data_IF_634674144551
#
_entry.id   IF_634674144551
#
_cell.length_a   1.000
_cell.length_b   1.000
_cell.length_c   1.000
_cell.angle_alpha   90.00
_cell.angle_beta   90.00
_cell.angle_gamma   90.00
#
_symmetry.space_group_name_H-M   'P 1'
#
loop_
_entity.id
_entity.type
_entity.pdbx_description
1 polymer ?
#
# COMPACT_ATOMS: atom_id res chain seq x y z
N UNK A 1 3.78 26.56 32.13
CA UNK A 1 5.72 26.68 32.66
C UNK A 1 6.43 26.60 31.57
N UNK A 2 7.10 27.75 31.87
CA UNK A 2 8.43 27.45 30.56
C UNK A 2 9.54 27.31 31.53
N UNK A 3 10.17 25.91 31.52
CA UNK A 3 10.96 25.37 32.43
C UNK A 3 12.13 25.53 31.76
N UNK A 4 12.65 25.32 30.33
CA UNK A 4 13.87 25.66 29.62
C UNK A 4 13.67 26.80 29.01
N UNK A 5 14.72 27.51 28.46
CA UNK A 5 14.88 29.30 28.03
C UNK A 5 14.89 29.38 26.49
N UNK A 6 14.95 28.42 25.83
CA UNK A 6 14.02 28.09 24.55
C UNK A 6 13.02 26.75 24.11
N UNK A 7 12.43 26.43 23.17
CA UNK A 7 11.66 25.15 22.66
C UNK A 7 11.11 24.80 23.58
N UNK A 8 10.43 25.24 24.66
CA UNK A 8 9.69 24.40 25.48
C UNK A 8 8.69 23.91 24.89
N UNK A 9 7.73 24.14 23.56
CA UNK A 9 6.44 23.66 23.18
C UNK A 9 7.28 22.52 22.43
N UNK A 10 8.24 22.36 21.72
CA UNK A 10 8.90 21.27 20.84
C UNK A 10 8.89 20.76 21.90
N UNK A 11 9.86 20.74 22.86
CA UNK A 11 10.41 19.50 24.15
C UNK A 11 9.36 18.88 24.33
N UNK A 12 8.17 19.88 24.57
CA UNK A 12 7.01 18.92 25.15
C UNK A 12 6.25 18.60 24.06
N UNK A 13 6.23 18.82 23.20
CA UNK A 13 5.74 18.11 21.83
C UNK A 13 6.20 16.33 21.68
N UNK A 14 8.03 16.66 21.99
CA UNK A 14 8.65 15.52 21.91
C UNK A 14 8.11 14.51 23.08
N UNK A 15 8.48 14.95 23.87
CA UNK A 15 8.22 13.90 25.43
C UNK A 15 6.42 13.60 24.79
N UNK A 16 5.44 14.41 24.85
CA UNK A 16 3.77 13.19 24.42
C UNK A 16 3.77 12.75 23.27
N UNK A 17 5.25 12.72 22.16
CA UNK A 17 5.19 11.98 21.49
C UNK A 17 6.09 10.42 21.91
N UNK A 18 7.20 10.62 22.59
CA UNK A 18 7.99 9.53 23.65
C UNK A 18 6.85 8.61 24.06
N UNK A 19 5.79 9.11 24.88
CA UNK A 19 5.17 9.11 25.59
C UNK A 19 4.09 7.88 24.89
N UNK A 20 3.63 8.33 23.88
CA UNK A 20 2.73 7.75 22.95
C UNK A 20 2.98 6.47 21.97
N UNK A 21 4.32 7.09 21.21
CA UNK A 21 4.95 5.94 20.91
C UNK A 21 5.43 4.75 21.80
N UNK A 22 5.47 4.64 23.17
CA UNK A 22 5.42 3.96 23.87
C UNK A 22 4.36 2.66 23.98
N UNK A 23 3.22 2.84 23.92
CA UNK A 23 1.79 2.66 23.61
C UNK A 23 1.53 2.18 22.36
N UNK A 24 1.44 2.88 21.73
CA UNK A 24 1.10 2.50 20.52
C UNK A 24 2.08 2.31 19.21
N UNK A 25 2.69 1.05 18.86
CA UNK A 25 3.22 0.65 17.81
C UNK A 25 2.98 0.69 16.59
N UNK A 26 2.09 1.31 16.20
CA UNK A 26 1.61 2.13 14.76
C UNK A 26 2.33 2.95 14.30
N UNK A 27 2.96 3.38 15.59
CA UNK A 27 4.46 5.14 15.26
C UNK A 27 5.56 4.32 14.90
N UNK A 28 5.82 3.27 14.70
CA UNK A 28 6.83 2.61 14.04
C UNK A 28 6.86 2.48 12.29
N UNK A 29 5.70 2.31 11.89
CA UNK A 29 5.44 2.51 10.49
C UNK A 29 5.05 3.45 9.91
N UNK A 30 3.96 4.81 10.80
CA UNK A 30 3.17 5.19 10.04
C UNK A 30 3.68 6.92 11.08
N UNK A 31 4.20 7.87 10.25
CA UNK A 31 4.56 9.07 11.27
C UNK A 31 3.48 10.08 11.87
N UNK A 32 3.75 9.98 13.13
CA UNK A 32 2.94 10.69 14.22
C UNK A 32 2.85 12.11 13.63
N UNK A 33 3.32 12.53 13.05
CA UNK A 33 3.33 13.80 12.56
C UNK A 33 2.81 14.36 11.29
N UNK A 34 2.91 13.33 10.50
CA UNK A 34 1.86 13.15 9.30
C UNK A 34 0.50 14.02 9.50
N UNK A 35 -0.22 13.07 10.82
CA UNK A 35 -1.50 13.24 10.81
C UNK A 35 -1.51 14.24 12.03
N UNK A 36 -0.93 14.62 12.86
CA UNK A 36 -0.79 16.15 13.96
C UNK A 36 -0.77 16.95 13.30
N UNK A 37 -0.04 17.15 11.71
CA UNK A 37 0.14 18.36 11.35
C UNK A 37 -1.27 19.37 10.87
N UNK A 38 -2.12 18.48 10.48
CA UNK A 38 -3.47 18.92 9.56
C UNK A 38 -4.55 19.49 10.87
N UNK A 39 -4.31 18.87 12.03
CA UNK A 39 -4.70 19.19 13.33
C UNK A 39 -4.10 19.92 14.23
N UNK A 40 -3.20 20.70 13.79
CA UNK A 40 -2.32 21.44 14.95
C UNK A 40 -2.93 22.74 15.67
N UNK A 41 -3.69 22.76 14.71
CA UNK A 41 -4.59 24.12 15.08
C UNK A 41 -5.34 23.64 16.21
N UNK A 42 -6.35 22.66 16.13
CA UNK A 42 -7.10 21.72 16.92
C UNK A 42 -6.12 21.72 18.03
N UNK A 43 -5.04 20.85 18.27
CA UNK A 43 -4.46 20.76 18.97
C UNK A 43 -3.83 21.99 19.65
N UNK A 44 -2.60 23.00 19.24
CA UNK A 44 -2.54 24.30 20.07
C UNK A 44 -4.30 24.53 20.79
N UNK A 45 -5.33 24.81 20.03
CA UNK A 45 -6.41 25.35 20.41
C UNK A 45 -7.06 24.36 21.95
N UNK A 46 -6.81 23.20 21.66
CA UNK A 46 -7.04 21.72 22.88
C UNK A 46 -5.55 22.69 24.44
N UNK A 47 -4.39 22.69 23.63
CA UNK A 47 -3.70 23.30 25.04
C UNK A 47 -4.02 24.02 25.67
N UNK A 48 -4.48 25.42 25.02
CA UNK A 48 -5.08 27.02 25.34
C UNK A 48 -5.71 26.22 26.29
N UNK A 49 -6.86 25.82 25.65
CA UNK A 49 -8.03 25.57 26.68
C UNK A 49 -7.85 24.58 28.32
N UNK A 50 -6.80 23.55 28.21
CA UNK A 50 -6.24 22.85 28.71
C UNK A 50 -5.71 23.57 30.12
N UNK A 51 -4.67 24.50 29.26
CA UNK A 51 -4.17 25.20 30.42
C UNK A 51 -4.76 26.51 31.58
N UNK A 52 -5.90 27.08 30.75
CA UNK A 52 -6.95 27.92 31.21
C UNK A 52 -7.49 27.94 32.39
N UNK A 53 -8.02 26.63 32.80
CA UNK A 53 -8.46 26.54 34.36
C UNK A 53 -7.28 25.45 34.86
N UNK A 54 -6.33 25.33 34.67
CA UNK A 54 -5.30 24.22 35.32
C UNK A 54 -5.27 24.73 36.68
N UNK A 55 -5.16 26.12 37.10
CA UNK A 55 -4.43 26.65 38.14
C UNK A 55 -6.09 26.63 39.44
N UNK A 56 -7.16 26.78 38.96
CA UNK A 56 -8.39 26.26 39.84
C UNK A 56 -8.74 24.84 39.59
N UNK A 57 -7.95 23.73 39.37
CA UNK A 57 -8.17 22.31 39.26
C UNK A 57 -9.22 21.34 38.35
N UNK A 58 -9.61 22.29 37.66
CA UNK A 58 -10.71 21.70 36.17
C UNK A 58 -10.05 22.14 35.29
N UNK A 59 -9.07 21.34 34.48
CA UNK A 59 -8.20 21.17 32.74
C UNK A 59 -9.48 21.36 31.98
N UNK A 60 -9.68 22.21 31.18
CA UNK A 60 -10.90 21.63 29.95
C UNK A 60 -9.70 20.37 28.65
N UNK A 61 -9.50 19.62 29.44
CA UNK A 61 -8.53 18.26 28.54
C UNK A 61 -9.39 17.82 27.02
N UNK A 62 -10.67 18.14 26.90
CA UNK A 62 -11.54 17.21 26.30
C UNK A 62 -11.32 17.35 24.48
N UNK A 63 -10.93 18.99 24.04
CA UNK A 63 -10.26 18.43 22.94
C UNK A 63 -9.07 18.17 22.99
N UNK A 64 -8.11 18.49 23.57
CA UNK A 64 -7.04 18.09 22.97
C UNK A 64 -7.00 16.02 22.91
N UNK A 65 -7.34 15.33 23.89
CA UNK A 65 -7.89 13.98 23.79
C UNK A 65 -8.61 13.61 22.33
N UNK A 66 -9.24 14.47 22.14
CA UNK A 66 -10.01 13.92 21.15
C UNK A 66 -9.32 14.48 20.04
N UNK A 67 -8.51 15.33 19.78
CA UNK A 67 -7.41 15.49 18.82
C UNK A 67 -6.26 14.14 18.48
N UNK A 68 -5.89 13.97 19.97
CA UNK A 68 -4.95 12.69 20.04
C UNK A 68 -5.60 11.37 19.58
N UNK A 69 -6.65 11.40 20.17
CA UNK A 69 -7.51 9.58 19.25
C UNK A 69 -7.28 10.19 17.88
N UNK A 70 -7.22 11.29 17.27
CA UNK A 70 -8.16 11.33 15.83
C UNK A 70 -6.29 11.01 15.52
N UNK A 71 -5.43 11.79 15.77
CA UNK A 71 -4.07 11.04 14.85
C UNK A 71 -3.77 9.62 15.12
N UNK A 72 -4.19 9.10 16.17
CA UNK A 72 -3.74 7.39 16.26
C UNK A 72 -4.53 7.24 15.84
N UNK A 73 -6.08 7.19 15.60
CA UNK A 73 -6.56 6.77 14.97
C UNK A 73 -6.34 6.63 13.20
N UNK A 74 -6.31 7.81 12.61
CA UNK A 74 -5.80 7.86 11.31
C UNK A 74 -4.48 7.20 11.02
N UNK A 75 -3.66 6.94 11.86
CA UNK A 75 -2.19 5.99 11.36
C UNK A 75 -2.58 5.09 11.62
N UNK A 76 -4.18 4.20 11.96
CA UNK A 76 -4.18 3.04 12.06
C UNK A 76 -5.00 2.58 11.07
N UNK A 77 -5.78 3.82 10.43
CA UNK A 77 -6.15 3.21 9.00
C UNK A 77 -5.24 3.25 7.94
N UNK A 78 -4.17 4.33 8.23
CA UNK A 78 -3.19 4.60 7.40
C UNK A 78 -2.31 2.90 7.42
N UNK A 79 -1.61 2.26 8.32
CA UNK A 79 -1.27 1.25 8.26
C UNK A 79 -1.79 0.44 7.70
N UNK A 80 -3.06 0.06 7.92
CA UNK A 80 -4.31 -0.85 7.40
C UNK A 80 -4.24 -0.92 5.84
N UNK A 81 -4.06 0.27 5.42
CA UNK A 81 -4.07 0.03 4.08
C UNK A 81 -2.77 0.08 3.35
N UNK A 82 -1.36 0.23 3.95
CA UNK A 82 0.06 0.22 3.77
C UNK A 82 -0.26 -1.70 3.99
N UNK A 83 -0.31 -2.20 4.92
CA UNK A 83 -0.37 -3.64 4.94
C UNK A 83 -1.54 -4.34 3.90
N UNK A 84 -2.20 -3.55 3.52
CA UNK A 84 -3.01 -4.76 2.44
C UNK A 84 -2.48 -4.29 1.01
N UNK A 85 -1.97 -3.00 0.82
CA UNK A 85 -1.13 -2.81 -0.10
C UNK A 85 0.02 -4.04 -0.42
N UNK A 86 1.23 -4.04 0.93
CA UNK A 86 2.03 -5.11 0.50
C UNK A 86 1.39 -6.48 0.57
N UNK A 87 0.29 -7.01 0.89
CA UNK A 87 -0.39 -8.37 1.21
C UNK A 87 -0.53 -8.54 -0.64
N UNK A 88 -1.18 -7.16 -1.41
CA UNK A 88 -1.62 -7.55 -2.57
C UNK A 88 0.00 -7.63 -3.41
N UNK A 89 0.85 -6.42 -3.37
CA UNK A 89 2.05 -6.64 -4.09
C UNK A 89 2.72 -7.54 -3.67
N UNK A 90 2.84 -8.22 -2.43
CA UNK A 90 3.55 -9.87 -2.38
C UNK A 90 2.90 -10.89 -3.13
N UNK A 91 1.27 -11.25 -3.15
CA UNK A 91 0.93 -12.10 -4.06
C UNK A 91 0.70 -11.84 -5.73
N UNK A 92 0.95 -10.10 -5.90
CA UNK A 92 1.50 -10.25 -7.31
C UNK A 92 2.36 -10.68 -7.67
N UNK A 93 3.62 -10.20 -6.45
CA UNK A 93 5.16 -10.37 -7.05
C UNK A 93 5.23 -12.08 -6.79
N UNK A 94 4.65 -12.93 -6.46
CA UNK A 94 4.73 -14.43 -6.81
C UNK A 94 4.21 -14.81 -7.70
N UNK A 95 2.98 -13.99 -8.10
CA UNK A 95 2.10 -14.76 -9.61
C UNK A 95 2.79 -14.22 -10.71
N UNK A 96 3.68 -12.83 -10.81
CA UNK A 96 3.52 -11.75 -12.11
C UNK A 96 5.17 -11.85 -12.53
N UNK A 97 5.82 -12.29 -12.06
CA UNK A 97 7.50 -12.28 -12.84
C UNK A 97 7.21 -13.46 -14.04
N UNK A 98 7.00 -14.73 -14.54
CA UNK A 98 6.42 -15.43 -15.31
C UNK A 98 5.54 -15.22 -16.18
N UNK A 99 4.06 -14.84 -15.57
CA UNK A 99 2.69 -14.39 -16.23
C UNK A 99 3.20 -13.19 -17.20
N UNK A 100 3.93 -11.78 -16.09
CA UNK A 100 4.01 -10.60 -16.89
C UNK A 100 4.90 -10.74 -18.23
N UNK A 101 6.41 -11.84 -17.45
CA UNK A 101 6.99 -12.03 -19.05
C UNK A 101 6.25 -13.00 -19.97
N UNK A 102 5.34 -13.98 -20.04
CA UNK A 102 4.61 -14.54 -20.78
C UNK A 102 3.22 -13.34 -21.60
N UNK A 103 3.21 -12.52 -20.78
CA UNK A 103 2.06 -11.67 -21.27
C UNK A 103 2.42 -10.44 -22.15
N UNK A 104 3.95 -10.27 -21.93
CA UNK A 104 4.61 -8.92 -22.66
C UNK A 104 5.68 -9.49 -23.84
N UNK A 105 6.29 -11.29 -23.85
CA UNK A 105 6.92 -11.21 -24.36
C UNK A 105 6.41 -12.45 -25.75
N UNK A 106 7.04 -13.16 -26.33
CA UNK A 106 6.73 -14.03 -27.53
C UNK A 106 5.63 -14.37 -27.48
N UNK A 107 4.54 -14.15 -28.66
CA UNK A 107 4.09 -15.27 -28.75
C UNK A 107 3.67 -16.57 -28.57
N UNK A 108 5.05 -17.35 -29.27
CA UNK A 108 5.40 -18.53 -28.86
C UNK A 108 6.20 -18.77 -28.21
N UNK A 109 6.11 -19.66 -27.13
CA UNK A 109 7.59 -19.77 -25.89
C UNK A 109 7.67 -21.04 -25.76
N UNK A 110 8.78 -21.41 -24.93
CA UNK A 110 9.34 -23.01 -24.24
C UNK A 110 9.28 -22.46 -22.80
N UNK A 111 8.60 -23.39 -21.62
CA UNK A 111 9.83 -23.44 -20.35
C UNK A 111 10.98 -23.20 -20.61
N UNK A 112 12.15 -23.82 -21.41
CA UNK A 112 13.15 -23.27 -20.77
C UNK A 112 13.43 -21.48 -21.75
N UNK A 113 12.81 -21.20 -22.48
CA UNK A 113 13.17 -19.61 -22.58
C UNK A 113 12.53 -18.74 -21.34
N UNK A 114 11.67 -19.93 -20.59
CA UNK A 114 11.21 -18.44 -19.37
C UNK A 114 11.82 -18.69 -18.20
N UNK A 115 12.80 -20.40 -18.44
CA UNK A 115 14.17 -20.33 -17.15
C UNK A 115 15.11 -19.49 -17.55
N UNK A 116 15.72 -19.00 -18.66
CA UNK A 116 16.84 -18.42 -19.09
C UNK A 116 16.46 -16.86 -18.68
N UNK A 117 15.22 -16.08 -18.74
CA UNK A 117 14.82 -14.81 -18.51
C UNK A 117 14.43 -14.63 -16.99
N UNK A 118 14.47 -15.64 -16.12
CA UNK A 118 14.35 -16.43 -15.00
C UNK A 118 14.61 -17.25 -14.13
N UNK A 119 16.43 -16.64 -14.33
CA UNK A 119 17.30 -17.86 -13.71
C UNK A 119 16.74 -18.14 -11.95
N UNK A 120 15.82 -17.46 -11.61
CA UNK A 120 15.82 -17.37 -10.25
C UNK A 120 14.87 -18.17 -9.69
N UNK A 121 13.92 -18.43 -11.01
CA UNK A 121 12.54 -19.21 -10.50
C UNK A 121 12.81 -20.91 -10.74
N UNK A 122 12.41 -21.46 -10.00
CA UNK A 122 12.35 -22.96 -9.87
C UNK A 122 11.24 -23.19 -10.81
N UNK A 123 11.69 -24.54 -11.33
CA UNK A 123 10.79 -25.61 -12.39
C UNK A 123 9.18 -25.70 -12.02
N UNK A 124 9.31 -25.72 -10.77
CA UNK A 124 7.99 -26.24 -10.10
C UNK A 124 7.12 -25.02 -10.42
N UNK A 125 7.65 -23.91 -9.92
CA UNK A 125 6.75 -22.41 -10.00
C UNK A 125 6.24 -22.00 -11.51
N UNK A 126 7.51 -22.13 -12.31
CA UNK A 126 7.03 -22.00 -13.91
C UNK A 126 6.51 -22.78 -14.13
N UNK A 127 6.19 -24.16 -13.60
CA UNK A 127 4.84 -25.06 -14.26
C UNK A 127 3.58 -24.73 -13.78
N UNK A 128 3.91 -24.48 -12.64
CA UNK A 128 2.28 -24.28 -11.75
C UNK A 128 1.91 -22.94 -12.31
N UNK A 129 2.57 -22.05 -12.92
CA UNK A 129 2.30 -20.33 -13.52
C UNK A 129 1.69 -21.12 -15.16
N UNK A 130 2.26 -22.11 -15.78
CA UNK A 130 1.74 -22.24 -16.91
C UNK A 130 0.40 -22.99 -16.88
N UNK A 131 0.21 -24.00 -16.02
CA UNK A 131 -1.05 -24.88 -15.73
C UNK A 131 -2.05 -23.76 -14.94
N UNK A 132 -1.64 -22.90 -14.10
CA UNK A 132 -2.57 -21.94 -14.20
C UNK A 132 -3.34 -21.08 -15.23
N UNK A 133 -2.74 -20.34 -15.91
CA UNK A 133 -2.41 -19.50 -17.16
C UNK A 133 -3.53 -20.26 -17.92
N UNK A 134 -3.47 -21.68 -18.65
CA UNK A 134 -3.59 -22.36 -19.31
C UNK A 134 -5.56 -22.62 -18.94
N UNK A 135 -5.33 -22.89 -17.54
CA UNK A 135 -6.68 -23.17 -16.89
C UNK A 135 -7.85 -21.88 -17.01
N UNK A 136 -6.79 -20.62 -16.90
CA UNK A 136 -7.81 -19.27 -17.03
C UNK A 136 -7.83 -19.35 -18.71
N UNK A 137 -7.04 -20.11 -19.48
CA UNK A 137 -7.36 -19.96 -21.18
C UNK A 137 -6.96 -18.73 -21.57
N UNK A 138 -6.05 -18.66 -21.57
CA UNK A 138 -4.49 -17.43 -21.60
C UNK A 138 -3.68 -17.61 -22.36
N UNK A 139 -3.19 -19.30 -22.05
CA UNK A 139 -2.00 -19.68 -23.52
C UNK A 139 -2.66 -20.88 -23.20
N UNK A 140 -1.92 -21.77 -24.40
CA UNK A 140 -2.51 -23.30 -25.28
C UNK A 140 -1.15 -23.97 -25.60
N UNK A 141 -1.09 -25.31 -25.23
CA UNK A 141 0.04 -25.65 -25.69
C UNK A 141 0.50 -26.18 -26.74
N UNK A 142 0.92 -26.22 -27.41
CA UNK A 142 0.95 -26.31 -28.92
C UNK A 142 2.04 -28.21 -29.00
N UNK A 143 2.23 -28.82 -27.87
CA UNK A 143 3.04 -29.84 -28.13
C UNK A 143 3.02 -30.37 -26.70
N UNK A 144 2.75 -32.15 -26.70
CA UNK A 144 3.55 -32.56 -25.54
C UNK A 144 4.61 -33.07 -25.14
N UNK A 145 5.29 -32.79 -23.60
CA UNK A 145 6.63 -33.37 -23.39
C UNK A 145 7.73 -32.22 -23.20
N UNK A 146 8.92 -32.35 -22.58
CA UNK A 146 9.75 -31.87 -22.12
C UNK A 146 10.06 -30.33 -22.75
N UNK A 147 9.82 -30.46 -24.11
CA UNK A 147 10.21 -29.27 -24.93
C UNK A 147 8.44 -28.93 -25.58
N UNK A 148 7.39 -29.14 -24.98
CA UNK A 148 6.04 -28.54 -25.04
C UNK A 148 6.48 -26.92 -25.14
N UNK A 149 5.95 -26.46 -26.18
CA UNK A 149 5.54 -24.81 -27.00
C UNK A 149 4.22 -24.78 -25.97
N UNK A 150 4.29 -23.35 -25.79
CA UNK A 150 3.17 -22.67 -25.55
C UNK A 150 3.18 -21.04 -26.27
N UNK A 151 1.56 -21.08 -26.54
CA UNK A 151 1.05 -20.30 -27.10
C UNK A 151 -0.06 -19.47 -26.28
N UNK A 152 0.01 -18.18 -26.80
CA UNK A 152 -0.56 -17.54 -26.21
C UNK A 152 -2.04 -16.60 -26.60
N UNK A 153 -3.48 -17.14 -26.42
CA UNK A 153 -4.47 -16.61 -26.73
C UNK A 153 -5.03 -15.53 -26.94
N UNK A 154 -4.76 -14.77 -25.86
CA UNK A 154 -5.28 -13.18 -25.52
C UNK A 154 -4.16 -12.60 -26.66
N UNK A 155 -5.11 -12.03 -27.57
CA UNK A 155 -4.14 -10.70 -28.05
C UNK A 155 -3.61 -9.52 -28.07
N UNK A 156 -2.34 -9.19 -28.20
CA UNK A 156 -1.95 -8.23 -27.68
C UNK A 156 -2.79 -6.65 -28.17
N UNK A 157 -3.79 -6.07 -26.88
CA UNK A 157 -4.46 -4.90 -27.05
C UNK A 157 -5.18 -4.67 -28.21
N UNK A 158 -6.34 -4.86 -28.33
CA UNK A 158 -7.70 -4.74 -29.25
C UNK A 158 -7.94 -3.57 -27.97
N UNK A 159 -7.63 -2.43 -29.02
CA UNK A 159 -8.37 -1.00 -28.67
C UNK A 159 -9.45 -1.67 -28.77
N UNK A 160 -10.33 -1.90 -27.75
CA UNK A 160 -12.21 -1.63 -27.74
C UNK A 160 -12.34 0.07 -28.40
N UNK A 161 -12.19 0.35 -29.11
CA UNK A 161 -12.25 1.57 -29.89
C UNK A 161 -13.81 1.50 -29.85
N UNK A 162 -13.95 2.11 -28.10
CA UNK A 162 -15.89 2.28 -28.49
C UNK A 162 -16.38 3.04 -29.14
N UNK A 163 -16.99 2.15 -30.64
CA UNK A 163 -17.76 2.18 -31.73
C UNK A 163 -18.80 2.96 -31.07
N UNK A 164 -19.41 4.22 -30.22
CA UNK A 164 -20.05 4.60 -29.58
C UNK A 164 -20.72 6.04 -30.03
N UNK A 165 -20.13 6.82 -31.15
CA UNK A 165 -20.33 7.75 -31.95
C UNK A 165 -20.58 6.94 -33.53
N UNK A 166 -21.40 6.37 -33.53
CA UNK A 166 -22.08 6.58 -35.05
C UNK A 166 -22.81 8.11 -35.60
N UNK A 167 -22.36 8.81 -36.01
CA UNK A 167 -22.65 10.29 -37.05
C UNK A 167 -23.75 9.93 -37.86
N UNK A 168 -25.36 9.41 -36.66
CA UNK A 168 -26.73 9.86 -37.56
C UNK A 168 -27.59 10.36 -36.65
N UNK A 169 -26.83 11.42 -35.80
CA UNK A 169 -28.01 12.50 -35.54
C UNK A 169 -27.86 13.83 -35.80
N UNK A 170 -27.83 13.78 -37.17
CA UNK A 170 -28.66 14.60 -37.81
C UNK A 170 -29.83 15.21 -37.90
#
# INVERSE_FOLDING_TARGET
MKIYQHDNELIGLILLFTLIQKYFSVFKYISFFKHLKPLYPDFEQGLKEANYYWDQGYPRIEMLHKTLIKVIKNSYEDLRLLAHRYEFDRELNKTNNVEGTILKGKEIFSKADLRKEHPNISDSTIQRTLDRMKAEGQIRSLGTGRSAKWQRIKPKNSVEVLELFTDSDF
#
